data_IF_079416000294
#
_entry.id   IF_079416000294
#
_cell.length_a   1.000
_cell.length_b   1.000
_cell.length_c   1.000
_cell.angle_alpha   90.00
_cell.angle_beta   90.00
_cell.angle_gamma   90.00
#
_symmetry.space_group_name_H-M   'P 1'
#
loop_
_entity.id
_entity.type
_entity.pdbx_description
1 polymer ?
#
# COMPACT_ATOMS: atom_id res chain seq x y z
N UNK A 1 -46.72 -47.46 27.85
CA UNK A 1 -47.40 -46.52 28.03
C UNK A 1 -45.81 -46.21 28.95
N UNK A 2 -44.56 -45.57 28.08
CA UNK A 2 -43.77 -45.13 29.40
C UNK A 2 -42.82 -44.10 28.34
N UNK A 3 -42.78 -42.82 29.10
CA UNK A 3 -42.28 -41.85 28.07
C UNK A 3 -40.53 -41.21 28.85
N UNK A 4 -39.75 -41.77 27.93
CA UNK A 4 -37.93 -41.15 28.38
C UNK A 4 -37.46 -41.35 26.95
N UNK A 5 -37.14 -40.25 26.33
CA UNK A 5 -36.44 -38.99 26.75
C UNK A 5 -34.83 -38.78 26.31
N UNK A 6 -34.60 -38.62 25.64
CA UNK A 6 -33.73 -37.98 25.29
C UNK A 6 -33.40 -36.86 24.11
N UNK A 7 -33.59 -35.85 24.47
CA UNK A 7 -33.44 -34.64 23.33
C UNK A 7 -32.07 -34.47 22.75
N UNK A 8 -32.24 -34.51 21.49
CA UNK A 8 -31.43 -34.97 20.76
C UNK A 8 -30.51 -32.93 20.69
N UNK A 9 -29.78 -32.68 21.67
CA UNK A 9 -28.84 -31.40 21.56
C UNK A 9 -28.17 -31.22 20.12
N UNK A 10 -28.70 -30.12 19.44
CA UNK A 10 -28.87 -29.65 18.09
C UNK A 10 -27.38 -28.67 18.71
N UNK A 11 -26.21 -29.40 18.52
CA UNK A 11 -25.10 -28.20 17.77
C UNK A 11 -24.82 -27.61 17.12
N UNK A 12 -25.13 -26.01 16.92
CA UNK A 12 -25.18 -25.24 16.03
C UNK A 12 -23.82 -24.65 15.94
N UNK A 13 -22.92 -25.73 15.47
CA UNK A 13 -21.61 -24.90 15.07
C UNK A 13 -21.56 -24.05 14.42
N UNK A 14 -21.19 -22.71 14.79
CA UNK A 14 -21.20 -21.68 14.63
C UNK A 14 -19.52 -21.89 14.02
N UNK A 15 -19.60 -21.88 12.32
CA UNK A 15 -18.42 -21.98 11.52
C UNK A 15 -18.11 -20.60 11.42
N UNK A 16 -17.29 -19.76 12.46
CA UNK A 16 -16.75 -18.34 12.09
C UNK A 16 -16.02 -18.21 11.06
N UNK A 17 -16.30 -18.34 9.45
CA UNK A 17 -15.93 -17.41 8.67
C UNK A 17 -14.89 -16.61 9.33
N UNK A 18 -13.68 -16.82 9.58
CA UNK A 18 -12.60 -15.29 9.12
C UNK A 18 -12.16 -15.08 8.07
N UNK A 19 -13.03 -14.64 7.12
CA UNK A 19 -12.67 -14.16 5.83
C UNK A 19 -11.43 -13.00 6.21
N UNK A 20 -10.51 -13.43 5.76
CA UNK A 20 -9.26 -12.60 5.59
C UNK A 20 -9.93 -11.21 4.46
N UNK A 21 -10.40 -10.33 5.07
CA UNK A 21 -10.43 -9.17 3.93
C UNK A 21 -9.35 -8.83 2.97
N UNK A 22 -9.42 -9.15 1.33
CA UNK A 22 -8.20 -8.82 0.68
C UNK A 22 -8.26 -7.23 0.47
N UNK A 23 -7.14 -6.88 0.75
CA UNK A 23 -6.90 -5.54 0.22
C UNK A 23 -7.71 -5.00 -0.61
N UNK A 24 -8.62 -3.80 -0.24
CA UNK A 24 -8.81 -3.06 -1.48
C UNK A 24 -7.84 -1.81 -1.94
N UNK A 25 -7.71 -2.04 -3.44
CA UNK A 25 -6.48 -1.10 -3.72
C UNK A 25 -6.86 -0.59 -5.57
N UNK A 26 -6.87 0.87 -5.22
CA UNK A 26 -6.88 1.71 -6.56
C UNK A 26 -6.41 2.15 -6.98
N UNK A 27 -5.48 2.14 -7.95
CA UNK A 27 -4.54 2.87 -8.60
C UNK A 27 -4.76 3.16 -10.51
N UNK A 28 -4.05 4.23 -10.57
CA UNK A 28 -4.48 4.49 -12.27
C UNK A 28 -3.67 3.43 -13.06
N UNK A 29 -3.83 3.41 -14.22
CA UNK A 29 -3.09 2.14 -15.15
C UNK A 29 -1.45 2.42 -14.87
N UNK A 30 -1.35 1.41 -15.98
CA UNK A 30 0.03 0.91 -16.22
C UNK A 30 1.01 2.35 -16.92
N UNK A 31 2.07 2.80 -16.52
CA UNK A 31 3.17 3.91 -16.67
C UNK A 31 3.87 3.68 -18.50
N UNK A 32 4.04 4.94 -18.46
CA UNK A 32 4.22 4.93 -20.12
C UNK A 32 5.21 4.41 -20.55
N UNK A 33 5.62 3.74 -21.40
CA UNK A 33 6.98 2.73 -22.02
C UNK A 33 8.16 3.12 -21.22
N UNK A 34 8.57 4.47 -21.57
CA UNK A 34 9.66 5.78 -20.59
C UNK A 34 9.68 4.89 -18.76
N UNK A 35 8.81 4.63 -18.48
CA UNK A 35 8.22 4.12 -16.93
C UNK A 35 8.20 3.34 -16.71
N UNK A 36 8.30 1.81 -17.49
CA UNK A 36 8.28 1.01 -17.56
C UNK A 36 9.32 -0.12 -16.43
N UNK A 37 10.04 0.65 -16.33
CA UNK A 37 11.41 -0.32 -15.14
C UNK A 37 10.63 -0.03 -13.91
N UNK A 38 9.91 0.84 -13.30
CA UNK A 38 9.14 1.09 -11.85
C UNK A 38 8.47 -0.10 -11.62
N UNK A 39 7.91 -0.84 -12.80
CA UNK A 39 7.05 -2.23 -12.24
C UNK A 39 7.64 -2.80 -11.75
N UNK A 40 7.71 -3.39 -10.86
CA UNK A 40 7.59 -5.29 -9.98
C UNK A 40 7.52 -6.72 -11.21
N UNK A 41 8.38 -7.29 -10.47
CA UNK A 41 8.43 -8.78 -10.95
C UNK A 41 7.21 -8.89 -11.62
N UNK A 42 6.00 -8.60 -11.08
CA UNK A 42 4.85 -9.05 -11.01
C UNK A 42 3.84 -8.34 -12.11
N UNK A 43 4.51 -7.24 -12.34
CA UNK A 43 3.95 -6.21 -13.62
C UNK A 43 2.87 -5.17 -13.32
N UNK A 44 3.15 -5.12 -11.71
CA UNK A 44 2.64 -4.17 -11.13
C UNK A 44 3.28 -2.55 -11.39
N UNK A 45 2.51 -1.54 -11.37
CA UNK A 45 3.28 -0.33 -11.62
C UNK A 45 3.27 0.08 -10.14
N UNK A 46 4.56 0.84 -10.17
CA UNK A 46 4.49 1.79 -9.22
C UNK A 46 3.39 2.27 -8.23
N UNK A 47 2.58 2.65 -8.75
CA UNK A 47 0.97 3.11 -8.21
C UNK A 47 0.52 2.40 -7.47
N UNK A 48 0.80 0.87 -8.20
CA UNK A 48 -0.70 -0.21 -7.40
C UNK A 48 0.69 -0.88 -6.21
N UNK A 49 1.67 -0.87 -6.36
CA UNK A 49 2.03 -1.21 -4.83
C UNK A 49 2.38 -0.25 -3.85
N UNK A 50 2.56 1.26 -4.29
CA UNK A 50 2.55 1.67 -3.44
C UNK A 50 1.11 2.17 -2.90
N UNK A 51 0.07 1.65 -3.43
CA UNK A 51 -1.33 1.88 -2.89
C UNK A 51 -1.55 0.43 -2.13
N UNK A 52 -0.75 -0.53 -2.51
CA UNK A 52 -0.79 -1.87 -1.68
C UNK A 52 -0.02 -1.93 -0.08
N UNK A 53 0.76 -0.71 -0.12
CA UNK A 53 1.85 -0.39 1.15
C UNK A 53 0.86 0.66 2.04
N UNK A 54 0.67 1.51 1.08
CA UNK A 54 -0.48 2.35 1.97
C UNK A 54 -1.67 2.09 2.86
N UNK A 55 -2.27 0.79 1.86
CA UNK A 55 -3.87 0.41 2.32
C UNK A 55 -3.46 -0.63 3.83
N UNK A 56 -2.09 -0.83 4.26
CA UNK A 56 -1.52 -1.47 5.49
C UNK A 56 -1.75 -0.37 6.23
N UNK A 57 -1.67 0.78 6.31
CA UNK A 57 -2.35 1.76 7.62
C UNK A 57 -3.52 2.68 7.27
N UNK A 58 -4.01 1.99 6.72
CA UNK A 58 -5.89 2.59 6.03
C UNK A 58 -6.48 1.23 6.21
N UNK A 59 -6.13 0.02 6.98
CA UNK A 59 -7.25 -0.56 7.87
C UNK A 59 -8.10 -1.32 6.22
N UNK A 60 -6.55 -1.47 5.33
CA UNK A 60 -6.64 -2.90 4.55
C UNK A 60 -7.10 -1.94 3.01
N UNK A 61 -7.71 -1.06 3.24
CA UNK A 61 -8.06 0.04 1.37
C UNK A 61 -7.39 1.17 1.43
N UNK A 62 -6.36 1.81 0.20
CA UNK A 62 -5.71 2.83 -0.24
C UNK A 62 -6.32 2.87 -1.57
N UNK A 63 -6.49 4.33 -2.08
CA UNK A 63 -7.30 4.86 -3.39
C UNK A 63 -6.14 5.81 -3.69
N UNK A 64 -5.28 5.85 -4.79
CA UNK A 64 -4.55 6.74 -5.65
C UNK A 64 -5.08 6.91 -6.99
N UNK A 65 -5.89 8.09 -6.73
CA UNK A 65 -6.77 8.36 -7.81
C UNK A 65 -5.74 9.24 -8.32
N UNK A 66 -6.02 9.25 -10.29
CA UNK A 66 -5.19 9.80 -10.88
C UNK A 66 -4.94 11.04 -10.77
N UNK A 67 -3.73 11.98 -11.30
CA UNK A 67 -3.74 12.96 -11.23
C UNK A 67 -4.06 13.89 -12.58
N UNK A 68 -4.87 15.26 -12.08
CA UNK A 68 -5.48 16.21 -12.56
C UNK A 68 -5.25 16.55 -14.30
N UNK A 69 -3.60 16.61 -14.11
CA UNK A 69 -2.64 16.97 -15.25
C UNK A 69 -1.45 16.69 -14.82
N UNK A 70 -0.29 17.49 -15.17
CA UNK A 70 1.28 17.10 -15.79
C UNK A 70 1.69 17.83 -14.20
N UNK A 71 1.10 19.04 -13.86
CA UNK A 71 1.35 20.25 -12.80
C UNK A 71 0.95 19.95 -11.51
N UNK A 72 -0.05 18.54 -11.29
CA UNK A 72 -0.07 18.32 -9.98
C UNK A 72 0.88 16.93 -9.71
N UNK A 73 0.79 16.73 -8.26
CA UNK A 73 1.68 15.57 -7.84
C UNK A 73 0.94 14.95 -6.30
N UNK A 74 1.51 14.19 -6.10
CA UNK A 74 1.25 13.43 -4.72
C UNK A 74 2.21 13.54 -3.69
N UNK A 75 1.48 14.91 -2.54
CA UNK A 75 2.85 15.33 -2.32
C UNK A 75 2.69 14.49 -0.73
N UNK A 76 3.36 14.51 0.53
CA UNK A 76 3.83 13.26 1.73
C UNK A 76 2.65 13.37 2.34
N UNK A 77 2.65 13.10 3.57
CA UNK A 77 1.54 13.31 4.72
C UNK A 77 1.66 14.52 5.15
N UNK A 78 0.38 15.04 5.48
CA UNK A 78 0.04 16.79 6.18
C UNK A 78 -1.01 16.61 7.22
N UNK A 79 -1.05 17.34 7.58
CA UNK A 79 -1.87 17.52 8.76
C UNK A 79 -1.94 16.92 9.95
N UNK A 80 -3.01 15.63 10.05
CA UNK A 80 -3.02 14.41 10.54
C UNK A 80 -2.51 13.24 10.25
N UNK A 81 -1.83 13.37 9.19
CA UNK A 81 -1.47 12.22 8.65
C UNK A 81 0.15 12.08 8.66
N UNK A 82 0.49 13.87 8.99
CA UNK A 82 1.70 13.66 9.63
C UNK A 82 2.18 13.32 10.72
N UNK A 83 1.33 12.95 11.49
CA UNK A 83 1.42 12.70 12.82
C UNK A 83 0.85 10.92 12.83
N UNK A 84 0.47 10.13 11.53
CA UNK A 84 1.04 8.78 11.80
C UNK A 84 1.93 7.83 11.25
N UNK A 85 2.33 7.24 12.26
CA UNK A 85 3.92 6.67 12.12
C UNK A 85 3.76 5.83 11.12
N UNK A 86 2.41 4.78 11.33
CA UNK A 86 2.32 4.30 10.34
C UNK A 86 2.45 4.31 8.63
N UNK A 87 1.99 5.67 8.12
CA UNK A 87 2.40 6.41 7.02
C UNK A 87 3.60 7.00 6.79
N UNK A 88 4.52 7.11 7.84
CA UNK A 88 5.99 7.05 7.35
C UNK A 88 7.13 6.02 6.70
N UNK A 89 6.62 5.77 5.73
CA UNK A 89 7.61 4.75 5.01
C UNK A 89 8.35 5.49 3.68
N UNK A 90 9.49 5.60 4.21
CA UNK A 90 9.97 6.29 2.94
C UNK A 90 10.50 5.20 1.53
N UNK A 91 10.34 3.98 1.70
CA UNK A 91 9.78 3.01 0.68
C UNK A 91 8.40 3.26 -0.50
N UNK A 92 7.60 3.72 0.50
CA UNK A 92 6.18 3.85 0.35
C UNK A 92 6.25 5.53 -0.64
N UNK A 93 6.66 6.53 -0.18
CA UNK A 93 6.57 7.83 -0.90
C UNK A 93 7.94 7.73 -1.95
N UNK A 94 8.98 7.11 -2.14
CA UNK A 94 9.61 7.06 -3.41
C UNK A 94 8.66 5.73 -4.09
N UNK A 95 7.87 5.18 -4.29
CA UNK A 95 6.79 4.37 -5.06
C UNK A 95 6.02 5.29 -5.61
N UNK A 96 5.56 6.63 -4.44
CA UNK A 96 4.22 7.07 -5.04
C UNK A 96 4.69 8.35 -6.11
N UNK A 97 5.96 8.91 -5.80
CA UNK A 97 7.09 9.35 -6.75
C UNK A 97 7.22 9.29 -8.01
N UNK A 98 7.77 7.72 -8.03
CA UNK A 98 7.58 6.88 -9.45
C UNK A 98 6.32 6.84 -10.20
N UNK A 99 4.77 6.99 -9.08
CA UNK A 99 3.86 6.83 -9.51
C UNK A 99 2.90 8.45 -10.31
N UNK A 100 3.65 9.30 -9.63
CA UNK A 100 3.54 10.65 -10.38
C UNK A 100 4.37 10.93 -12.20
N UNK A 101 5.65 10.25 -11.93
CA UNK A 101 6.29 10.06 -13.30
C UNK A 101 5.88 9.91 -14.08
N UNK A 102 4.92 8.50 -13.37
CA UNK A 102 4.59 7.64 -14.41
C UNK A 102 3.09 8.28 -15.15
N UNK A 103 2.95 8.86 -14.20
CA UNK A 103 1.44 9.86 -14.61
C UNK A 103 1.91 10.62 -15.67
N UNK A 104 3.52 11.44 -15.92
CA UNK A 104 3.51 12.23 -17.06
C UNK A 104 3.75 13.79 -15.51
N UNK A 105 3.57 13.38 -14.56
CA UNK A 105 4.22 14.73 -13.71
C UNK A 105 6.06 14.94 -13.10
N UNK A 106 6.03 15.56 -12.34
CA UNK A 106 7.31 15.53 -11.88
C UNK A 106 7.94 14.51 -10.90
N UNK A 107 8.90 14.53 -11.11
CA UNK A 107 9.17 13.27 -10.08
C UNK A 107 9.76 13.93 -9.23
N UNK A 108 9.59 13.92 -7.35
CA UNK A 108 9.52 14.43 -6.48
C UNK A 108 10.40 13.55 -5.73
N UNK A 109 11.65 13.59 -5.73
CA UNK A 109 12.56 12.90 -4.66
C UNK A 109 11.47 13.02 -3.53
N UNK A 110 11.45 12.05 -2.80
CA UNK A 110 11.15 11.40 -0.92
C UNK A 110 12.54 10.62 -1.02
N UNK A 111 12.70 10.46 0.15
CA UNK A 111 13.82 11.69 0.76
C UNK A 111 14.19 12.88 0.21
N UNK A 112 15.13 13.44 1.08
CA UNK A 112 15.72 14.61 0.42
C UNK A 112 17.04 13.08 -0.55
N UNK A 113 17.83 13.59 -1.19
CA UNK A 113 19.32 13.05 -1.74
C UNK A 113 20.21 12.68 -0.43
N UNK A 114 20.47 11.43 -0.45
CA UNK A 114 21.83 10.84 0.46
C UNK A 114 22.83 11.90 0.29
N UNK A 115 23.33 12.45 1.41
CA UNK A 115 24.39 13.52 1.25
C UNK A 115 26.14 12.87 0.25
N UNK A 116 26.65 13.61 -0.35
CA UNK A 116 28.05 12.98 -1.02
C UNK A 116 28.64 12.55 0.10
N UNK A 117 29.54 11.68 -0.10
CA UNK A 117 30.15 10.38 0.75
C UNK A 117 29.37 10.02 1.89
N UNK A 118 28.13 9.77 1.89
CA UNK A 118 27.36 9.23 2.80
C UNK A 118 27.05 7.64 2.00
N UNK A 119 27.16 6.47 3.06
CA UNK A 119 26.60 5.32 2.61
C UNK A 119 25.70 4.76 3.57
N UNK A 120 24.54 4.48 2.89
CA UNK A 120 23.01 4.13 3.57
C UNK A 120 23.09 2.37 4.13
N UNK A 121 23.63 1.97 5.48
CA UNK A 121 23.60 0.63 6.15
C UNK A 121 22.62 -0.18 4.88
N UNK A 122 22.67 -1.26 4.72
CA UNK A 122 21.89 -2.39 3.89
C UNK A 122 20.64 -2.42 4.79
N UNK A 123 20.61 -2.63 6.06
CA UNK A 123 19.50 -2.89 6.75
C UNK A 123 18.46 -2.24 7.04
N UNK A 124 18.43 -0.62 6.32
CA UNK A 124 18.18 0.44 6.64
C UNK A 124 17.13 0.35 5.19
N UNK A 125 17.10 -0.57 4.30
CA UNK A 125 16.11 -0.90 3.45
C UNK A 125 15.80 -1.93 3.34
N UNK A 126 16.27 -2.83 4.33
CA UNK A 126 15.41 -4.50 4.55
C UNK A 126 13.86 -3.99 5.22
N UNK A 127 12.76 -4.24 4.37
CA UNK A 127 11.31 -4.20 5.37
C UNK A 127 10.97 -5.64 5.80
N UNK A 128 12.01 -6.39 6.06
CA UNK A 128 11.57 -7.92 6.03
C UNK A 128 12.01 -7.73 8.06
N UNK A 129 12.97 -7.04 8.47
CA UNK A 129 13.44 -6.48 9.71
C UNK A 129 12.62 -5.79 10.51
N UNK A 130 11.11 -6.24 10.98
CA UNK A 130 10.91 -6.02 12.50
C UNK A 130 10.32 -7.26 13.37
#
# INVERSE_FOLDING_TARGET
MSLRGVLAALLSSSFFFSGSAAASVYAPPNCTASYAWTSNSLNQSACTVAAYMMSTCNGGSFDISPLLDTKHSYTGPSGNDDSDLCKCNTIAYSLISACDACQGSEWISFPNPVPPGTSVPHWAFDVTVR
#
